data_IF_991908766801
#
_entry.id   IF_991908766801
#
_cell.length_a   1.000
_cell.length_b   1.000
_cell.length_c   1.000
_cell.angle_alpha   90.00
_cell.angle_beta   90.00
_cell.angle_gamma   90.00
#
_symmetry.space_group_name_H-M   'P 1'
#
loop_
_entity.id
_entity.type
_entity.pdbx_description
1 polymer ?
#
# COMPACT_ATOMS: atom_id res chain seq x y z
N UNK A 1 -20.53 -0.06 16.51
CA UNK A 1 -19.79 0.55 15.03
C UNK A 1 -19.05 -0.66 14.94
N UNK A 2 -19.11 -1.85 14.09
CA UNK A 2 -18.11 -2.64 13.81
C UNK A 2 -17.05 -2.68 12.82
N UNK A 3 -15.80 -3.33 12.47
CA UNK A 3 -15.18 -3.04 11.56
C UNK A 3 -14.38 -4.03 11.24
N UNK A 4 -14.08 -5.21 10.39
CA UNK A 4 -13.58 -6.20 10.10
C UNK A 4 -13.00 -6.11 8.88
N UNK A 5 -11.54 -7.14 9.31
CA UNK A 5 -10.80 -7.00 7.68
C UNK A 5 -11.13 -8.52 7.74
N UNK A 6 -11.57 -8.83 6.17
CA UNK A 6 -11.97 -10.10 5.44
C UNK A 6 -11.20 -10.61 4.88
N UNK A 7 -10.35 -11.92 5.54
CA UNK A 7 -8.80 -12.84 4.77
C UNK A 7 -8.72 -14.14 5.02
N UNK A 8 -8.44 -14.64 4.49
CA UNK A 8 -8.11 -14.43 2.88
C UNK A 8 -9.26 -13.94 1.92
N UNK A 9 -8.74 -13.33 1.34
CA UNK A 9 -10.00 -12.70 0.63
C UNK A 9 -10.00 -13.11 -1.22
N UNK A 10 -9.45 -14.22 -2.04
CA UNK A 10 -9.09 -14.53 -3.05
C UNK A 10 -9.90 -14.96 -3.62
N UNK A 11 -10.89 -15.60 -3.08
CA UNK A 11 -12.41 -16.04 -3.63
C UNK A 11 -13.48 -14.94 -3.24
N UNK A 12 -13.64 -14.20 -2.76
CA UNK A 12 -14.19 -13.17 -1.86
C UNK A 12 -14.34 -12.02 -2.76
N UNK A 13 -13.25 -11.31 -3.38
CA UNK A 13 -13.21 -10.13 -4.31
C UNK A 13 -14.13 -9.78 -5.37
N UNK A 14 -14.51 -10.84 -5.97
CA UNK A 14 -15.15 -10.65 -7.01
C UNK A 14 -16.87 -10.94 -6.77
N UNK A 15 -16.97 -11.64 -5.13
CA UNK A 15 -18.17 -12.03 -4.94
C UNK A 15 -19.39 -10.88 -4.90
N UNK A 16 -20.72 -10.64 -4.83
CA UNK A 16 -20.96 -9.16 -4.39
C UNK A 16 -21.27 -9.04 -2.91
N UNK A 17 -21.39 -7.62 -2.74
CA UNK A 17 -21.21 -7.44 -1.31
C UNK A 17 -22.28 -7.87 -0.24
N UNK A 18 -23.26 -8.44 -0.72
CA UNK A 18 -24.41 -9.22 0.11
C UNK A 18 -23.59 -10.48 0.25
N UNK A 19 -23.48 -10.71 -0.35
CA UNK A 19 -22.98 -12.38 -0.46
C UNK A 19 -21.87 -12.19 0.87
N UNK A 20 -20.99 -11.18 0.69
CA UNK A 20 -20.11 -11.04 1.89
C UNK A 20 -20.55 -10.67 3.13
N UNK A 21 -21.60 -9.53 3.03
CA UNK A 21 -22.11 -9.49 4.45
C UNK A 21 -23.03 -10.33 4.84
N UNK A 22 -23.71 -11.78 4.45
CA UNK A 22 -23.82 -12.49 4.86
C UNK A 22 -23.12 -13.62 5.38
N UNK A 23 -21.92 -13.71 4.81
CA UNK A 23 -20.46 -14.79 5.65
C UNK A 23 -20.19 -13.86 6.74
N UNK A 24 -20.03 -12.54 6.79
CA UNK A 24 -19.68 -12.06 7.99
C UNK A 24 -21.08 -12.25 9.07
N UNK A 25 -21.91 -12.25 8.58
CA UNK A 25 -23.32 -12.40 9.80
C UNK A 25 -22.81 -13.48 10.39
N UNK A 26 -22.67 -14.43 9.46
CA UNK A 26 -22.39 -16.23 9.87
C UNK A 26 -21.52 -16.21 10.94
N UNK A 27 -20.37 -15.42 10.62
CA UNK A 27 -19.29 -15.53 11.71
C UNK A 27 -19.60 -14.24 12.79
N UNK A 28 -19.91 -13.48 12.78
CA UNK A 28 -20.86 -12.44 13.95
C UNK A 28 -21.69 -13.16 15.04
N UNK A 29 -22.24 -14.26 13.99
CA UNK A 29 -23.75 -14.93 15.24
C UNK A 29 -22.37 -15.93 15.95
N UNK A 30 -21.50 -16.83 15.30
CA UNK A 30 -21.02 -17.35 16.24
C UNK A 30 -19.82 -16.30 17.41
N UNK A 31 -19.43 -15.15 17.22
CA UNK A 31 -18.72 -14.31 18.31
C UNK A 31 -19.59 -13.93 19.20
N UNK A 32 -20.92 -13.32 18.89
CA UNK A 32 -22.16 -12.73 19.77
C UNK A 32 -23.07 -13.51 19.43
N UNK A 33 -23.08 -14.56 19.81
CA UNK A 33 -24.17 -15.65 19.46
C UNK A 33 -25.61 -14.90 20.51
N UNK A 34 -25.37 -14.07 21.46
CA UNK A 34 -26.39 -13.57 22.62
C UNK A 34 -26.98 -11.96 21.68
N UNK A 35 -26.24 -11.80 20.77
CA UNK A 35 -26.55 -9.98 20.51
C UNK A 35 -26.95 -10.43 19.04
N UNK A 36 -26.42 -10.75 18.26
CA UNK A 36 -26.43 -11.06 16.65
C UNK A 36 -26.68 -12.10 15.88
N UNK A 37 -27.53 -12.13 15.13
CA UNK A 37 -28.06 -13.07 14.58
C UNK A 37 -28.26 -13.26 13.08
N UNK A 38 -27.91 -13.93 11.89
CA UNK A 38 -27.74 -14.38 11.01
C UNK A 38 -28.60 -13.15 10.06
N UNK A 39 -29.86 -14.36 10.99
CA UNK A 39 -31.10 -13.72 10.07
C UNK A 39 -31.53 -12.01 10.00
N UNK A 40 -31.24 -11.59 11.20
CA UNK A 40 -31.69 -10.11 11.83
C UNK A 40 -32.83 -10.63 12.83
N UNK A 41 -32.92 -11.57 13.63
CA UNK A 41 -33.51 -11.78 14.64
C UNK A 41 -33.38 -11.21 15.91
N UNK A 42 -31.85 -10.59 15.99
CA UNK A 42 -31.59 -9.68 17.16
C UNK A 42 -30.71 -8.43 16.60
N UNK A 43 -29.79 -8.18 16.57
CA UNK A 43 -29.29 -6.58 16.43
C UNK A 43 -29.52 -6.79 14.92
N UNK A 44 -29.69 -5.79 14.47
CA UNK A 44 -29.73 -5.25 12.71
C UNK A 44 -28.87 -4.45 12.10
N UNK A 45 -28.89 -4.62 11.03
CA UNK A 45 -27.99 -3.97 10.40
C UNK A 45 -28.50 -2.63 9.40
N UNK A 46 -28.79 -1.36 9.85
CA UNK A 46 -29.24 0.04 9.36
C UNK A 46 -28.00 0.40 8.27
N UNK A 47 -27.12 -0.19 8.17
CA UNK A 47 -25.91 0.65 6.89
C UNK A 47 -24.90 -0.68 6.70
N UNK A 48 -24.22 -0.85 6.12
CA UNK A 48 -22.95 -1.31 5.78
C UNK A 48 -22.52 -0.21 4.99
N UNK A 49 -20.66 -1.11 4.74
CA UNK A 49 -19.79 -0.78 3.74
C UNK A 49 -18.88 -1.29 3.43
N UNK A 50 -18.66 -2.04 2.38
CA UNK A 50 -17.47 -2.96 1.66
C UNK A 50 -16.72 -2.24 1.16
N UNK A 51 -15.66 -2.52 1.58
CA UNK A 51 -14.13 -1.42 0.93
C UNK A 51 -13.63 -2.96 0.05
N UNK A 52 -13.32 -2.97 -1.10
CA UNK A 52 -12.68 -3.92 -1.70
C UNK A 52 -11.01 -3.67 -2.09
N UNK A 53 -10.29 -4.10 -1.62
CA UNK A 53 -8.58 -3.55 -2.11
C UNK A 53 -8.39 -4.90 -2.52
N UNK A 54 -8.40 -5.51 -3.95
CA UNK A 54 -7.56 -6.29 -4.53
C UNK A 54 -6.23 -6.75 -4.74
N UNK A 55 -5.95 -5.61 -4.68
CA UNK A 55 -4.45 -5.81 -5.20
C UNK A 55 -3.86 -4.57 -3.55
N UNK A 56 -3.74 -5.17 -2.25
CA UNK A 56 -3.14 -4.05 -1.23
C UNK A 56 -2.20 -4.28 -1.38
N UNK A 57 -1.50 -4.67 -0.09
CA UNK A 57 0.27 -4.55 0.05
C UNK A 57 0.53 -6.26 -0.63
N UNK A 58 1.89 -5.67 -1.10
CA UNK A 58 2.28 -7.41 -1.80
C UNK A 58 2.37 -8.40 -0.60
N UNK A 59 1.70 -9.78 -1.18
CA UNK A 59 2.05 -10.94 -0.66
C UNK A 59 3.21 -11.56 -0.17
N UNK A 60 3.41 -11.23 1.09
CA UNK A 60 5.03 -11.51 1.83
C UNK A 60 5.34 -13.20 1.34
N UNK A 61 5.29 -13.82 0.21
CA UNK A 61 5.89 -15.18 0.11
C UNK A 61 7.22 -14.96 0.50
N UNK A 62 8.06 -16.60 0.66
CA UNK A 62 8.92 -17.05 0.41
C UNK A 62 9.95 -15.96 -0.55
N UNK A 63 11.11 -15.94 -0.52
CA UNK A 63 12.25 -15.22 -1.21
C UNK A 63 11.49 -14.27 -1.83
N UNK A 64 10.80 -12.92 -1.31
CA UNK A 64 10.71 -11.67 -1.63
C UNK A 64 11.44 -11.04 -1.27
N UNK A 65 12.25 -11.39 0.05
CA UNK A 65 13.41 -10.14 0.39
C UNK A 65 14.27 -9.28 -0.56
N UNK A 66 15.06 -10.66 -1.54
CA UNK A 66 15.61 -10.36 -2.47
C UNK A 66 15.38 -9.24 -4.07
N UNK A 67 14.35 -9.55 -3.80
CA UNK A 67 13.68 -8.97 -5.26
C UNK A 67 13.06 -7.23 -4.67
N UNK A 68 12.90 -6.87 -2.88
CA UNK A 68 12.88 -5.65 -2.70
C UNK A 68 13.85 -4.65 -3.28
N UNK A 69 13.65 -3.84 -3.57
CA UNK A 69 14.41 -2.39 -4.59
C UNK A 69 14.78 -1.10 -3.13
N UNK A 70 16.11 -1.25 -2.85
CA UNK A 70 16.44 -0.02 -2.40
C UNK A 70 16.23 1.10 -2.69
N UNK A 71 16.18 2.79 -2.14
CA UNK A 71 14.98 3.74 -2.49
C UNK A 71 16.00 4.53 -3.13
N UNK A 72 17.10 4.50 -3.53
CA UNK A 72 18.04 4.56 -4.46
C UNK A 72 18.22 3.92 -5.17
N UNK A 73 17.63 4.06 -6.61
CA UNK A 73 17.42 3.65 -8.00
C UNK A 73 19.02 3.32 -8.73
N UNK A 74 19.08 2.30 -9.57
CA UNK A 74 20.57 2.51 -10.82
C UNK A 74 20.27 3.73 -12.01
N UNK A 75 18.57 4.66 -11.77
CA UNK A 75 18.38 5.45 -12.98
C UNK A 75 19.22 6.66 -12.02
N UNK A 76 19.95 7.33 -12.63
CA UNK A 76 20.24 8.74 -11.96
C UNK A 76 18.90 9.93 -11.81
N UNK A 77 18.58 10.16 -9.99
CA UNK A 77 17.82 11.15 -10.43
C UNK A 77 16.15 10.32 -10.10
N UNK A 78 16.01 9.05 -10.54
CA UNK A 78 15.18 8.25 -9.71
C UNK A 78 15.03 7.51 -8.46
N UNK A 79 14.27 7.58 -7.72
CA UNK A 79 14.08 6.92 -6.56
C UNK A 79 12.77 6.45 -6.33
N UNK A 80 12.62 5.70 -5.19
CA UNK A 80 11.27 4.91 -5.24
C UNK A 80 11.26 4.47 -3.40
N UNK A 81 9.85 5.06 -3.06
CA UNK A 81 9.24 4.62 -1.48
C UNK A 81 8.39 4.09 -1.58
N UNK A 82 8.03 3.37 -0.56
CA UNK A 82 6.46 2.64 -0.02
C UNK A 82 6.77 1.58 0.70
N UNK A 83 6.07 0.94 1.38
CA UNK A 83 6.15 -0.06 2.27
C UNK A 83 6.95 -1.43 1.53
N UNK A 84 6.64 -1.79 0.06
CA UNK A 84 7.78 -2.43 -0.32
C UNK A 84 8.98 -2.27 -0.76
N UNK A 85 9.33 -1.55 -0.36
CA UNK A 85 11.00 -1.07 -0.52
C UNK A 85 11.63 -1.69 0.78
N UNK A 86 13.13 -1.80 0.22
CA UNK A 86 13.60 -2.30 1.16
C UNK A 86 13.88 -1.91 2.09
N UNK A 87 13.20 -2.86 3.59
CA UNK A 87 13.51 -1.61 4.72
C UNK A 87 12.67 -2.96 5.67
N UNK A 88 13.10 -2.51 6.94
CA UNK A 88 12.86 -3.97 8.01
C UNK A 88 11.49 -4.27 8.64
N UNK A 89 10.91 -3.04 8.59
CA UNK A 89 9.45 -3.35 9.34
C UNK A 89 7.83 -3.46 8.50
N UNK A 90 8.20 -4.79 7.47
CA UNK A 90 7.22 -5.48 6.95
C UNK A 90 6.27 -4.80 5.92
N UNK A 91 5.50 -4.90 5.22
CA UNK A 91 4.22 -4.36 4.21
C UNK A 91 3.58 -3.55 5.35
N UNK A 92 4.08 -2.63 6.09
CA UNK A 92 3.39 -1.81 7.01
C UNK A 92 3.21 -0.33 6.92
N UNK A 93 2.51 0.68 7.86
CA UNK A 93 2.38 1.79 7.72
C UNK A 93 3.89 2.14 8.30
N UNK A 94 4.38 1.23 9.44
CA UNK A 94 5.73 1.68 9.74
C UNK A 94 6.94 1.62 8.57
N UNK A 95 6.51 0.54 8.06
CA UNK A 95 7.48 0.64 6.51
C UNK A 95 7.31 1.68 5.84
N UNK A 96 6.25 1.87 5.52
CA UNK A 96 5.77 2.94 4.40
C UNK A 96 6.09 4.52 5.20
N UNK A 97 6.53 4.69 6.26
CA UNK A 97 7.27 5.82 6.79
C UNK A 97 8.99 6.06 6.64
N UNK A 98 8.97 4.39 7.46
CA UNK A 98 10.49 4.63 7.27
C UNK A 98 11.35 4.20 5.83
N UNK A 99 10.29 3.98 4.61
CA UNK A 99 10.39 4.18 3.36
C UNK A 99 10.75 5.37 2.69
N UNK A 100 9.68 6.40 3.25
CA UNK A 100 9.53 7.59 2.77
C UNK A 100 11.06 8.61 3.06
N UNK A 101 11.15 8.28 4.91
CA UNK A 101 12.32 8.49 5.19
C UNK A 101 13.91 8.04 4.78
N UNK A 102 14.10 6.93 4.59
CA UNK A 102 15.07 6.29 3.48
C UNK A 102 15.15 7.03 2.33
N UNK A 103 13.94 7.46 1.63
CA UNK A 103 13.70 8.12 0.25
C UNK A 103 14.42 9.01 0.43
N UNK A 104 14.16 10.04 1.27
CA UNK A 104 14.72 11.23 1.47
C UNK A 104 16.03 11.60 1.89
N UNK A 105 16.11 10.83 3.03
CA UNK A 105 17.78 10.64 3.15
C UNK A 105 18.71 10.19 2.06
N UNK A 106 18.22 9.36 1.18
CA UNK A 106 18.85 9.11 -0.73
C UNK A 106 18.95 10.01 -1.32
N UNK A 107 18.10 11.15 -1.33
CA UNK A 107 17.95 12.38 -2.28
C UNK A 107 18.67 13.35 -1.68
N UNK A 108 18.98 13.59 -0.19
CA UNK A 108 20.01 14.86 0.07
C UNK A 108 21.32 14.44 -0.08
N UNK A 109 21.81 12.95 0.10
CA UNK A 109 23.33 12.45 0.38
C UNK A 109 23.16 13.03 -1.24
N UNK A 110 22.79 12.53 -2.25
CA UNK A 110 23.01 12.72 -4.17
C UNK A 110 22.97 14.47 -4.29
N UNK A 111 21.94 14.88 -3.39
CA UNK A 111 21.76 16.68 -3.36
C UNK A 111 23.31 16.81 -4.32
N UNK A 112 24.72 16.82 -4.49
CA UNK A 112 25.80 17.08 -4.98
C UNK A 112 25.62 17.04 -6.50
N UNK A 113 25.30 15.86 -6.78
CA UNK A 113 24.84 15.10 -7.92
C UNK A 113 23.97 15.92 -8.56
N UNK A 114 22.94 15.55 -8.40
CA UNK A 114 21.21 16.23 -8.36
C UNK A 114 21.46 17.91 -8.49
N UNK A 115 21.88 18.43 -8.09
CA UNK A 115 22.20 20.04 -8.54
C UNK A 115 22.87 20.13 -9.83
N UNK A 116 24.09 19.50 -10.07
CA UNK A 116 24.97 19.38 -11.34
C UNK A 116 24.45 19.06 -12.46
N UNK A 117 23.74 18.19 -12.78
CA UNK A 117 22.52 17.60 -13.22
C UNK A 117 21.99 18.58 -13.72
N UNK A 118 21.40 19.33 -12.82
CA UNK A 118 20.30 20.49 -13.34
C UNK A 118 20.76 21.81 -14.30
N UNK A 119 22.25 22.36 -13.14
CA UNK A 119 22.95 23.79 -14.12
C UNK A 119 23.13 22.66 -14.97
N UNK A 120 23.41 21.27 -15.93
CA UNK A 120 24.14 20.97 -16.93
C UNK A 120 22.79 20.91 -17.95
N UNK A 121 21.31 20.88 -17.07
CA UNK A 121 19.88 21.14 -17.96
C UNK A 121 19.86 22.28 -18.69
N UNK A 122 19.97 23.27 -17.77
CA UNK A 122 19.94 24.71 -17.84
C UNK A 122 20.79 25.65 -19.04
N UNK A 123 22.20 25.37 -18.85
CA UNK A 123 23.37 25.87 -19.79
C UNK A 123 23.46 25.01 -20.88
N UNK A 124 22.82 23.88 -21.30
CA UNK A 124 22.56 23.13 -22.20
C UNK A 124 20.74 23.66 -23.57
N UNK A 125 19.75 24.67 -22.88
CA UNK A 125 19.06 24.89 -22.79
C UNK A 125 19.05 26.37 -23.45
N UNK A 126 20.06 27.18 -23.22
CA UNK A 126 20.58 28.32 -23.36
C UNK A 126 21.36 28.72 -24.45
N UNK A 127 22.12 27.71 -25.27
CA UNK A 127 22.55 27.98 -26.83
C UNK A 127 21.55 28.45 -27.47
N UNK A 128 22.03 29.28 -28.73
CA UNK A 128 21.33 30.01 -29.75
C UNK A 128 21.24 29.41 -30.68
N UNK A 129 20.28 29.26 -30.92
CA UNK A 129 20.22 28.20 -32.54
C UNK A 129 20.48 29.28 -33.35
N UNK A 130 21.74 29.32 -33.43
CA UNK A 130 23.05 30.20 -34.49
C UNK A 130 22.13 30.55 -36.13
N UNK A 131 21.35 31.27 -36.40
CA UNK A 131 20.82 31.86 -37.85
C UNK A 131 22.36 32.21 -38.76
#
# INVERSE_FOLDING_TARGET
>A
MLELVFAPAEEWIGRSDTDIIDATMQELAKLFPNEIAADQSKAKILKYHVVKTPRSVYKTIPNCEPCRPLQRSPIEGFYLAGDYTKQKYLASMEGAVLSGKLCAQSIVQDYSKLSLRAQKSLQSEEVPVAS
#
